data_IF_259014774404
#
_entry.id   IF_259014774404
#
_cell.length_a   1.000
_cell.length_b   1.000
_cell.length_c   1.000
_cell.angle_alpha   90.00
_cell.angle_beta   90.00
_cell.angle_gamma   90.00
#
_symmetry.space_group_name_H-M   'P 1'
#
loop_
_entity.id
_entity.type
_entity.pdbx_description
1 polymer ?
#
# COMPACT_ATOMS: atom_id res chain seq x y z
N UNK A 1 -25.12 -27.39 4.37
CA UNK A 1 -24.53 -26.37 4.34
C UNK A 1 -24.53 -24.99 4.26
N UNK A 2 -23.61 -24.26 4.71
CA UNK A 2 -24.06 -22.85 5.20
C UNK A 2 -23.01 -22.20 4.30
N UNK A 3 -23.46 -21.37 3.60
CA UNK A 3 -22.47 -20.08 2.73
C UNK A 3 -22.38 -18.80 3.88
N UNK A 4 -21.29 -19.20 4.13
CA UNK A 4 -21.20 -17.68 4.93
C UNK A 4 -21.73 -16.39 4.46
N UNK A 5 -22.76 -15.58 4.49
CA UNK A 5 -23.11 -14.68 3.84
C UNK A 5 -22.16 -13.78 4.37
N UNK A 6 -21.81 -13.77 5.94
CA UNK A 6 -20.57 -13.02 6.80
C UNK A 6 -19.36 -13.04 6.24
N UNK A 7 -19.27 -13.92 5.64
CA UNK A 7 -17.76 -14.18 4.90
C UNK A 7 -17.53 -13.41 3.65
N UNK A 8 -18.21 -13.71 3.29
CA UNK A 8 -18.65 -12.47 2.15
C UNK A 8 -18.52 -11.39 1.96
N UNK A 9 -19.08 -10.80 3.08
CA UNK A 9 -18.94 -9.32 3.53
C UNK A 9 -18.07 -8.93 4.08
N UNK A 10 -17.49 -9.60 4.60
CA UNK A 10 -16.14 -9.31 5.48
C UNK A 10 -14.76 -9.45 4.22
N UNK A 11 -15.06 -10.39 3.15
CA UNK A 11 -13.94 -10.23 2.57
C UNK A 11 -14.30 -8.82 1.00
N UNK A 12 -15.75 -8.31 1.19
CA UNK A 12 -16.00 -7.49 0.51
C UNK A 12 -15.54 -5.84 1.13
N UNK A 13 -15.47 -5.71 2.62
CA UNK A 13 -15.34 -4.90 3.47
C UNK A 13 -13.17 -4.96 3.31
N UNK A 14 -13.19 -6.11 3.30
CA UNK A 14 -11.24 -6.04 3.40
C UNK A 14 -11.19 -5.43 2.09
N UNK A 15 -11.94 -5.93 0.61
CA UNK A 15 -11.90 -5.47 -0.68
C UNK A 15 -12.18 -3.46 -0.73
N UNK A 16 -13.09 -3.28 0.10
CA UNK A 16 -12.88 -1.65 0.26
C UNK A 16 -12.05 -1.31 0.46
N UNK A 17 -11.48 -1.79 1.96
CA UNK A 17 -10.41 -0.89 2.30
C UNK A 17 -9.46 -0.83 1.47
N UNK A 18 -9.11 -1.97 0.92
CA UNK A 18 -7.97 -1.84 0.45
C UNK A 18 -7.69 -1.14 -0.50
N UNK A 19 -8.90 -1.02 -1.33
CA UNK A 19 -9.17 -0.16 -2.51
C UNK A 19 -8.79 1.14 -1.91
N UNK A 20 -9.45 1.97 -0.89
CA UNK A 20 -9.68 3.03 -0.14
C UNK A 20 -8.12 3.71 0.00
N UNK A 21 -7.71 2.35 0.52
CA UNK A 21 -5.97 2.49 1.11
C UNK A 21 -5.01 2.53 -0.10
N UNK A 22 -5.38 2.11 -0.97
CA UNK A 22 -4.69 2.33 -2.70
C UNK A 22 -4.74 4.04 -2.94
N UNK A 23 -5.61 4.31 -3.08
CA UNK A 23 -5.98 5.63 -3.46
C UNK A 23 -5.63 6.39 -2.46
N UNK A 24 -5.36 6.60 -1.66
CA UNK A 24 -4.64 7.63 -0.76
C UNK A 24 -3.33 7.18 -0.61
N UNK A 25 -3.01 6.18 -0.70
CA UNK A 25 -1.13 6.04 -0.81
C UNK A 25 -0.84 6.16 -1.96
N UNK A 26 -1.45 6.21 -3.13
CA UNK A 26 -1.27 6.52 -4.59
C UNK A 26 -0.71 8.21 -4.46
N UNK A 27 -1.40 8.64 -4.29
CA UNK A 27 -0.94 10.40 -3.50
C UNK A 27 -0.45 10.80 -2.75
N UNK A 28 -0.26 9.84 -1.41
CA UNK A 28 0.59 10.27 -0.41
C UNK A 28 2.21 10.12 -0.53
N UNK A 29 2.33 8.52 -1.58
CA UNK A 29 3.70 8.15 -1.75
C UNK A 29 4.06 9.20 -2.83
N UNK A 30 3.70 10.00 -3.69
CA UNK A 30 4.25 10.72 -4.92
C UNK A 30 4.34 11.68 -3.91
N UNK A 31 3.25 12.35 -3.04
CA UNK A 31 3.94 13.62 -2.22
C UNK A 31 4.84 13.79 -1.53
N UNK A 32 5.04 12.68 -0.94
CA UNK A 32 6.34 11.66 -0.54
C UNK A 32 7.96 12.05 -1.06
N UNK A 33 7.62 11.58 -2.44
CA UNK A 33 8.63 11.51 -3.41
C UNK A 33 9.11 12.96 -3.97
N UNK A 34 7.94 13.50 -3.88
CA UNK A 34 8.30 15.03 -4.44
C UNK A 34 8.58 14.94 -5.76
N UNK A 35 7.81 14.20 -6.86
CA UNK A 35 8.09 13.80 -7.99
C UNK A 35 9.55 13.22 -8.21
N UNK A 36 10.69 12.78 -7.52
CA UNK A 36 12.00 12.07 -7.55
C UNK A 36 11.59 10.84 -8.46
N UNK A 37 10.58 9.93 -7.86
CA UNK A 37 10.24 8.60 -8.56
C UNK A 37 9.12 8.80 -9.02
N UNK A 38 8.26 8.09 -10.14
CA UNK A 38 7.04 7.89 -10.42
C UNK A 38 6.65 6.99 -10.46
N UNK A 39 6.07 6.38 -9.51
CA UNK A 39 5.29 4.91 -8.64
C UNK A 39 3.89 4.51 -8.62
N UNK A 40 3.52 3.50 -8.83
CA UNK A 40 2.21 3.45 -9.09
C UNK A 40 2.23 1.91 -7.91
N UNK A 41 0.68 2.06 -7.12
CA UNK A 41 0.32 0.83 -6.10
C UNK A 41 -0.10 -0.14 -6.88
N UNK A 42 0.49 -1.32 -7.00
CA UNK A 42 0.35 -2.08 -7.54
C UNK A 42 -1.26 -2.99 -7.19
N UNK A 43 -0.85 -3.05 -5.98
CA UNK A 43 -1.68 -3.92 -4.90
C UNK A 43 -1.53 -3.76 -3.20
N UNK A 44 -2.85 -3.80 -2.57
CA UNK A 44 -3.01 -3.68 -1.09
C UNK A 44 -3.49 -4.92 -0.87
N UNK A 45 -2.95 -5.59 0.50
CA UNK A 45 -3.34 -7.12 0.64
C UNK A 45 -3.41 -7.20 2.14
N UNK A 46 -4.52 -7.51 2.63
CA UNK A 46 -4.20 -8.11 3.85
C UNK A 46 -3.02 -8.89 4.30
N UNK A 47 -2.39 -8.68 5.42
CA UNK A 47 -1.44 -9.74 5.73
C UNK A 47 -0.82 -9.92 7.42
N UNK A 48 -1.75 -10.80 7.71
CA UNK A 48 -2.92 -12.02 7.52
C UNK A 48 -4.18 -11.15 7.62
N UNK A 49 -4.55 -10.32 7.94
CA UNK A 49 -5.99 -9.73 8.14
C UNK A 49 -5.74 -7.97 7.70
N UNK A 50 -6.80 -7.61 8.16
CA UNK A 50 -6.70 -6.05 7.75
C UNK A 50 -6.34 -5.05 8.89
N UNK A 51 -6.05 -5.51 10.19
CA UNK A 51 -4.89 -4.94 10.91
C UNK A 51 -3.18 -4.38 9.99
N UNK A 52 -3.13 -5.30 9.19
CA UNK A 52 -2.04 -5.02 8.73
C UNK A 52 -2.09 -5.20 6.86
N UNK A 53 -1.74 -4.53 6.33
CA UNK A 53 -1.85 -4.27 5.06
C UNK A 53 -0.52 -4.44 4.32
N UNK A 54 -0.03 -5.05 3.20
CA UNK A 54 1.14 -5.24 2.75
C UNK A 54 0.70 -4.42 1.36
N UNK A 55 1.34 -3.33 1.09
CA UNK A 55 1.48 -2.84 -0.38
C UNK A 55 2.86 -2.92 -1.51
N UNK A 56 2.27 -3.50 -2.53
CA UNK A 56 3.34 -3.24 -3.21
C UNK A 56 3.30 -2.46 -4.25
N UNK A 57 4.63 -1.34 -4.49
CA UNK A 57 4.83 -0.20 -5.20
C UNK A 57 5.62 -0.72 -6.43
N UNK A 58 5.26 -0.40 -7.79
CA UNK A 58 6.43 -0.70 -8.46
C UNK A 58 7.12 1.07 -9.22
N UNK A 59 8.33 1.19 -9.65
CA UNK A 59 8.41 2.67 -10.18
C UNK A 59 8.19 2.26 -11.42
N UNK A 60 7.88 3.74 -12.37
CA UNK A 60 7.38 3.55 -13.70
C UNK A 60 8.93 3.21 -14.53
N UNK A 61 10.02 3.26 -14.05
CA UNK A 61 11.12 2.90 -14.85
C UNK A 61 12.28 1.90 -13.99
N UNK A 62 12.55 1.15 -14.67
CA UNK A 62 13.72 0.36 -14.55
C UNK A 62 14.62 0.80 -13.49
N UNK A 63 14.64 -0.27 -12.52
CA UNK A 63 15.38 0.05 -11.42
C UNK A 63 16.49 -0.89 -11.04
N UNK A 64 18.02 -0.95 -10.58
CA UNK A 64 18.64 -1.73 -10.20
C UNK A 64 18.18 -2.52 -8.83
N UNK A 65 18.49 -3.29 -8.25
CA UNK A 65 18.15 -4.05 -6.88
C UNK A 65 18.18 -2.88 -5.77
N UNK A 66 19.65 -2.41 -5.84
CA UNK A 66 20.78 -1.11 -4.74
C UNK A 66 19.40 -0.06 -4.77
N UNK A 67 19.17 0.11 -6.32
CA UNK A 67 18.25 1.49 -6.09
C UNK A 67 16.85 1.45 -5.21
N UNK A 68 16.27 0.16 -5.61
CA UNK A 68 14.92 -0.52 -5.02
C UNK A 68 15.13 -0.70 -3.56
N UNK A 69 16.19 -1.13 -3.10
CA UNK A 69 16.16 -1.17 -1.15
C UNK A 69 16.49 0.00 -1.17
N UNK A 70 17.53 0.86 -1.63
CA UNK A 70 17.16 2.37 -1.47
C UNK A 70 15.58 3.43 -1.31
N UNK A 71 15.19 3.17 -2.60
CA UNK A 71 13.60 3.45 -2.64
C UNK A 71 12.88 3.45 -1.27
N UNK A 72 13.27 1.52 -1.26
CA UNK A 72 11.95 1.35 -0.12
C UNK A 72 12.62 1.72 1.39
N UNK A 73 13.74 1.98 1.67
CA UNK A 73 14.21 1.82 2.95
C UNK A 73 13.54 3.56 3.23
N UNK A 74 13.76 4.70 1.86
CA UNK A 74 13.33 5.77 1.75
C UNK A 74 11.86 6.39 2.21
N UNK A 75 10.72 5.07 1.45
CA UNK A 75 9.56 5.03 1.81
C UNK A 75 9.06 4.47 3.37
N UNK A 76 9.98 3.47 3.67
CA UNK A 76 9.78 3.50 5.40
C UNK A 76 10.07 4.12 6.28
N UNK A 77 11.00 5.25 6.26
CA UNK A 77 10.78 6.55 6.73
C UNK A 77 9.94 6.95 6.69
N UNK A 78 9.07 7.51 5.84
CA UNK A 78 8.08 7.57 6.03
C UNK A 78 6.57 7.19 6.46
N UNK A 79 6.87 6.19 6.85
CA UNK A 79 5.79 5.12 7.55
C UNK A 79 4.55 6.32 7.69
N UNK A 80 4.93 6.54 9.13
CA UNK A 80 4.00 7.56 9.58
C UNK A 80 3.49 7.91 9.02
N UNK A 81 3.75 9.17 8.10
CA UNK A 81 3.37 10.14 7.06
C UNK A 81 2.06 9.66 6.50
N UNK A 82 2.70 8.16 5.78
CA UNK A 82 2.14 7.36 5.09
C UNK A 82 0.47 7.06 5.63
N UNK A 83 0.98 6.57 6.92
CA UNK A 83 -0.36 6.06 7.53
C UNK A 83 -1.25 7.05 8.23
N UNK A 84 -0.45 8.44 8.26
CA UNK A 84 -1.70 9.62 8.36
C UNK A 84 -2.43 9.57 7.43
N UNK A 85 -1.82 9.76 6.23
CA UNK A 85 -2.46 9.85 5.17
C UNK A 85 -3.98 9.19 5.01
N UNK A 86 -3.68 7.52 5.15
CA UNK A 86 -4.32 6.89 5.24
C UNK A 86 -5.88 6.96 6.15
N UNK A 87 -5.29 7.37 7.43
CA UNK A 87 -5.86 7.54 8.70
C UNK A 87 -6.97 8.81 8.32
N UNK A 88 -6.50 9.73 7.39
CA UNK A 88 -7.55 10.71 6.66
C UNK A 88 -8.43 10.25 5.54
N UNK A 89 -8.11 9.37 4.85
CA UNK A 89 -9.17 8.99 3.70
C UNK A 89 -9.96 7.54 4.41
N UNK A 90 -9.94 7.17 5.52
CA UNK A 90 -10.39 6.04 5.73
C UNK A 90 -11.14 6.24 7.68
N UNK A 91 -12.48 5.51 7.52
CA UNK A 91 -13.08 6.19 8.52
C UNK A 91 -12.78 4.66 9.52
N UNK A 92 -11.95 4.81 9.77
CA UNK A 92 -11.83 3.27 11.33
C UNK A 92 -10.97 4.10 12.32
N UNK A 93 -11.77 3.23 13.52
CA UNK A 93 -10.90 2.98 14.75
C UNK A 93 -9.43 3.50 14.90
N UNK A 94 -9.15 1.96 14.11
CA UNK A 94 -7.22 1.88 14.09
C UNK A 94 -6.82 1.97 12.25
N UNK A 95 -5.87 3.06 12.38
CA UNK A 95 -5.53 2.60 11.03
C UNK A 95 -4.49 1.53 11.53
N UNK A 96 -4.40 0.70 9.85
CA UNK A 96 -3.82 -0.11 9.82
C UNK A 96 -2.38 0.49 9.63
N UNK A 97 -1.48 -1.34 10.23
CA UNK A 97 -0.43 -1.23 10.19
C UNK A 97 0.03 -1.40 8.15
N UNK A 98 1.00 -0.42 8.08
CA UNK A 98 1.29 -0.82 6.37
C UNK A 98 3.29 -1.38 6.56
N UNK A 99 3.23 -2.49 5.48
CA UNK A 99 4.48 -2.72 5.02
C UNK A 99 4.33 -2.59 3.44
N UNK A 100 5.91 -1.77 3.09
CA UNK A 100 5.81 -1.17 1.90
C UNK A 100 6.45 -2.31 1.23
N UNK A 101 6.54 -2.95 0.19
CA UNK A 101 7.26 -3.14 -0.67
C UNK A 101 7.25 -3.08 -2.15
N UNK A 102 8.72 -2.99 -2.45
CA UNK A 102 8.75 -2.77 -4.24
C UNK A 102 8.95 -3.64 -4.80
N UNK A 103 8.17 -3.81 -6.05
CA UNK A 103 8.36 -4.77 -6.84
C UNK A 103 9.16 -4.07 -8.24
N UNK A 104 11.05 -4.66 -8.40
CA UNK A 104 11.32 -3.69 -9.27
C UNK A 104 10.45 -3.69 -10.68
N UNK A 105 11.01 -3.03 -11.62
CA UNK A 105 10.55 -3.03 -13.07
C UNK A 105 12.41 -3.49 -13.52
N UNK A 106 12.37 -5.05 -14.05
CA UNK A 106 13.71 -5.18 -14.31
C UNK A 106 13.61 -4.85 -16.22
N UNK A 107 14.82 -4.42 -16.66
CA UNK A 107 14.93 -4.72 -18.10
C UNK A 107 14.55 -6.21 -18.45
N UNK A 108 14.07 -6.33 -19.65
CA UNK A 108 13.70 -7.25 -20.27
C UNK A 108 14.86 -7.74 -21.28
#
# INVERSE_FOLDING_TARGET
MKHPKGHKEHDRKALQLCSQVRYALEYAINSVLRGDYGLTVLDVVPAPNTSNLVVFVQPFENMSYDEALQLEANLKSHINTLRSAVSESIHRRKTPGLSIQIVPRLPS
#
